data_IF_840702818631
#
_entry.id   IF_840702818631
#
_cell.length_a   1.000
_cell.length_b   1.000
_cell.length_c   1.000
_cell.angle_alpha   90.00
_cell.angle_beta   90.00
_cell.angle_gamma   90.00
#
_symmetry.space_group_name_H-M   'P 1'
#
loop_
_entity.id
_entity.type
_entity.pdbx_description
1 polymer ?
#
# COMPACT_ATOMS: atom_id res chain seq x y z
N UNK A 1 -18.47 4.42 -6.67
CA UNK A 1 -17.55 3.77 -5.69
C UNK A 1 -16.72 3.56 -5.86
N UNK A 2 -15.47 3.99 -5.38
CA UNK A 2 -14.24 3.90 -5.13
C UNK A 2 -13.78 2.45 -4.66
N UNK A 3 -13.05 1.27 -5.84
CA UNK A 3 -12.71 0.01 -5.34
C UNK A 3 -11.30 0.37 -5.01
N UNK A 4 -11.01 0.22 -3.77
CA UNK A 4 -9.52 0.24 -3.07
C UNK A 4 -8.97 -0.96 -2.81
N UNK A 5 -7.61 -1.60 -3.18
CA UNK A 5 -7.51 -2.74 -2.90
C UNK A 5 -6.10 -2.21 -2.01
N UNK A 6 -6.10 -3.03 -0.53
CA UNK A 6 -5.15 -3.41 -0.02
C UNK A 6 -3.74 -4.56 0.14
N UNK A 7 -2.93 -3.75 -0.02
CA UNK A 7 -1.67 -4.59 0.41
C UNK A 7 -1.11 -5.00 1.30
N UNK A 8 -1.36 -5.98 2.06
CA UNK A 8 -0.33 -6.15 3.24
C UNK A 8 0.98 -6.68 3.22
N UNK A 9 2.00 -5.50 3.02
CA UNK A 9 3.14 -5.71 3.19
C UNK A 9 4.12 -6.71 4.48
N UNK A 10 4.39 -7.64 3.45
CA UNK A 10 4.78 -8.85 5.15
C UNK A 10 6.44 -8.59 5.24
N UNK A 11 6.68 -7.90 4.05
CA UNK A 11 8.35 -7.67 4.23
C UNK A 11 9.27 -8.46 3.79
N UNK A 12 10.00 -8.47 5.43
CA UNK A 12 10.73 -9.31 6.02
C UNK A 12 10.45 -9.85 7.43
N UNK A 13 8.96 -9.27 7.48
CA UNK A 13 8.15 -9.88 9.04
C UNK A 13 8.23 -11.15 8.82
N UNK A 14 8.43 -12.10 8.50
CA UNK A 14 8.50 -13.84 8.23
C UNK A 14 9.56 -14.19 8.86
N UNK A 15 10.52 -13.21 9.62
CA UNK A 15 11.78 -13.35 10.12
C UNK A 15 13.15 -14.64 9.22
N UNK A 16 12.87 -14.89 8.47
CA UNK A 16 13.86 -16.11 7.50
C UNK A 16 12.50 -17.53 7.47
N UNK A 17 11.75 -17.37 8.46
CA UNK A 17 10.92 -18.46 8.89
C UNK A 17 9.82 -18.58 7.80
N UNK A 18 9.77 -19.86 6.80
CA UNK A 18 8.51 -19.74 5.76
C UNK A 18 7.06 -20.22 6.17
N UNK A 19 7.31 -21.55 7.62
CA UNK A 19 5.81 -21.36 8.03
C UNK A 19 4.97 -20.22 8.74
N UNK A 20 5.78 -19.10 9.25
CA UNK A 20 5.82 -18.19 9.88
C UNK A 20 5.04 -17.08 8.18
N UNK A 21 5.75 -17.06 7.23
CA UNK A 21 5.23 -16.65 5.91
C UNK A 21 4.35 -17.14 6.13
N UNK A 22 3.87 -18.06 5.60
CA UNK A 22 2.63 -18.53 5.29
C UNK A 22 1.37 -18.27 6.14
N UNK A 23 1.90 -18.50 7.32
CA UNK A 23 0.91 -17.92 8.33
C UNK A 23 0.52 -16.27 8.59
N UNK A 24 1.24 -15.52 7.88
CA UNK A 24 0.97 -14.11 8.03
C UNK A 24 0.39 -14.05 6.34
N UNK A 25 0.86 -14.90 5.19
CA UNK A 25 -0.44 -14.95 4.02
C UNK A 25 -2.38 -15.31 4.47
N UNK A 26 -2.05 -16.00 5.16
CA UNK A 26 -3.42 -16.73 6.09
C UNK A 26 -4.08 -15.94 6.62
N UNK A 27 -3.47 -15.16 7.69
CA UNK A 27 -4.17 -14.17 8.87
C UNK A 27 -4.65 -13.04 7.58
N UNK A 28 -3.55 -12.71 6.78
CA UNK A 28 -4.02 -11.18 5.60
C UNK A 28 -5.13 -11.80 4.89
N UNK A 29 -5.68 -12.74 4.70
CA UNK A 29 -6.36 -13.22 3.31
C UNK A 29 -7.66 -13.24 4.29
N UNK A 30 -7.75 -14.46 5.56
CA UNK A 30 -8.92 -15.11 5.64
C UNK A 30 -9.42 -14.53 7.16
N UNK A 31 -8.35 -13.05 7.82
CA UNK A 31 -8.93 -12.68 9.12
C UNK A 31 -9.04 -11.49 8.40
N UNK A 32 -7.98 -10.56 8.19
CA UNK A 32 -7.66 -9.23 7.63
C UNK A 32 -8.68 -9.02 6.34
N UNK A 33 -8.75 -9.84 5.49
CA UNK A 33 -9.76 -8.95 3.78
C UNK A 33 -8.66 -8.67 3.28
N UNK A 34 -7.22 -8.43 3.29
CA UNK A 34 -6.37 -7.70 2.22
C UNK A 34 -6.49 -8.47 0.95
N UNK A 35 -6.00 -7.77 -0.31
CA UNK A 35 -6.07 -7.57 -1.27
C UNK A 35 -4.78 -8.77 -2.12
N UNK A 36 -3.66 -8.34 -1.64
CA UNK A 36 -2.40 -8.83 -2.02
C UNK A 36 -1.80 -9.06 -0.10
N UNK A 37 -0.49 -10.15 -0.58
CA UNK A 37 0.39 -10.10 0.44
C UNK A 37 1.69 -9.90 -0.71
N UNK A 38 2.35 -9.25 0.21
CA UNK A 38 3.56 -8.70 -0.33
C UNK A 38 4.76 -8.90 0.23
N UNK A 39 5.96 -9.53 -0.16
CA UNK A 39 7.12 -9.71 0.39
C UNK A 39 8.35 -8.71 0.02
N UNK A 40 9.71 -9.36 0.00
CA UNK A 40 10.41 -8.42 -0.38
C UNK A 40 11.88 -9.24 -1.31
N UNK A 41 12.29 -9.12 -2.38
CA UNK A 41 13.46 -9.88 -2.69
C UNK A 41 14.52 -9.25 -3.33
N UNK A 42 15.57 -9.87 -2.62
CA UNK A 42 17.26 -8.66 -2.60
C UNK A 42 17.66 -9.60 -3.45
N UNK A 43 18.69 -9.17 -3.90
CA UNK A 43 20.85 -9.83 -4.35
C UNK A 43 21.75 -8.91 -3.70
N UNK A 44 22.08 -9.38 -2.25
CA UNK A 44 22.72 -8.71 -1.69
C UNK A 44 23.90 -8.49 -2.43
N UNK A 45 24.57 -9.49 -3.10
CA UNK A 45 26.19 -9.19 -3.77
C UNK A 45 25.58 -7.73 -4.82
N UNK A 46 24.85 -7.49 -5.64
CA UNK A 46 23.90 -6.46 -6.59
C UNK A 46 23.88 -4.98 -5.74
N UNK A 47 23.39 -4.93 -4.10
CA UNK A 47 22.59 -4.04 -3.43
C UNK A 47 24.03 -3.38 -2.12
N UNK A 48 24.96 -4.27 -1.78
CA UNK A 48 25.94 -3.91 -1.14
C UNK A 48 27.58 -3.95 -1.17
N UNK A 49 28.04 -3.13 -1.20
CA UNK A 49 29.84 -3.27 -1.24
C UNK A 49 29.93 -4.22 -0.37
N UNK A 50 31.47 -4.75 -0.57
CA UNK A 50 31.99 -5.40 0.95
C UNK A 50 32.31 -4.70 2.17
N UNK A 51 32.22 -3.74 2.00
CA UNK A 51 32.56 -2.44 3.05
C UNK A 51 30.95 -2.54 3.90
N UNK A 52 29.97 -2.33 3.08
CA UNK A 52 28.61 -2.22 3.94
C UNK A 52 28.07 -3.81 4.18
N UNK A 53 28.65 -4.95 3.48
CA UNK A 53 28.45 -5.98 3.80
C UNK A 53 29.26 -6.32 5.43
N UNK A 54 29.70 -5.87 5.47
CA UNK A 54 30.90 -5.86 6.98
C UNK A 54 30.27 -5.26 8.02
N UNK A 55 29.84 -4.16 7.35
CA UNK A 55 29.40 -2.81 8.81
C UNK A 55 28.21 -4.21 10.17
N UNK A 56 28.44 -3.79 11.33
CA UNK A 56 27.41 -3.97 12.15
C UNK A 56 26.20 -3.32 11.51
N UNK A 57 24.99 -4.12 11.80
CA UNK A 57 23.49 -3.53 12.09
C UNK A 57 23.33 -2.46 12.97
N UNK A 58 23.11 -1.56 12.02
CA UNK A 58 22.58 0.08 12.91
C UNK A 58 22.07 -0.06 14.58
N UNK A 59 20.85 -0.94 14.50
CA UNK A 59 20.29 -0.92 15.37
C UNK A 59 20.67 -2.85 15.79
N UNK A 60 21.62 -2.89 16.41
CA UNK A 60 22.19 -4.62 16.90
C UNK A 60 21.13 -5.53 17.37
N UNK A 61 19.93 -5.10 18.47
CA UNK A 61 18.91 -5.32 18.98
C UNK A 61 17.80 -6.12 17.69
N UNK A 62 17.68 -5.39 16.75
CA UNK A 62 17.22 -5.99 15.24
C UNK A 62 17.63 -6.73 14.34
N UNK A 63 19.16 -7.21 14.65
CA UNK A 63 19.92 -8.01 13.94
C UNK A 63 19.65 -9.59 13.88
N UNK A 64 20.25 -9.81 12.80
CA UNK A 64 19.56 -11.75 12.57
C UNK A 64 20.99 -12.10 11.86
N UNK A 65 21.93 -11.62 12.34
CA UNK A 65 23.33 -11.75 12.03
C UNK A 65 24.67 -11.17 12.59
N UNK A 66 25.60 -11.24 12.48
CA UNK A 66 27.05 -10.69 13.09
C UNK A 66 27.34 -9.39 12.27
N UNK A 67 26.90 -9.11 11.20
CA UNK A 67 27.07 -7.64 9.99
C UNK A 67 25.86 -7.55 9.08
N UNK A 68 25.59 -6.50 8.54
CA UNK A 68 24.31 -6.08 8.22
C UNK A 68 24.34 -6.97 7.14
N UNK A 69 24.94 -6.99 5.94
CA UNK A 69 25.21 -8.43 5.18
C UNK A 69 24.31 -9.93 5.17
N UNK A 70 24.91 -10.50 6.70
CA UNK A 70 24.50 -11.71 7.03
C UNK A 70 23.00 -11.62 7.58
N UNK A 71 22.88 -10.73 8.36
CA UNK A 71 20.98 -10.40 8.49
C UNK A 71 20.43 -10.14 7.17
N UNK A 72 20.93 -9.30 6.41
CA UNK A 72 20.19 -9.57 5.45
C UNK A 72 19.82 -10.78 4.44
N UNK A 73 20.85 -11.44 4.43
CA UNK A 73 20.79 -12.98 3.91
C UNK A 73 19.96 -14.03 4.48
N UNK A 74 19.55 -14.07 6.15
CA UNK A 74 18.88 -14.40 6.93
C UNK A 74 17.40 -14.40 6.66
N UNK A 75 17.36 -12.71 5.88
CA UNK A 75 15.72 -12.49 5.44
C UNK A 75 15.55 -12.67 4.49
N UNK A 76 16.04 -12.86 3.30
CA UNK A 76 16.00 -13.61 2.43
C UNK A 76 15.67 -15.19 1.60
N UNK A 77 14.77 -14.95 1.10
CA UNK A 77 14.04 -16.46 0.08
C UNK A 77 14.46 -16.33 -1.57
N UNK A 78 14.65 -17.84 -0.92
CA UNK A 78 14.92 -17.92 -2.52
C UNK A 78 13.36 -17.95 -4.14
N UNK A 79 13.84 -18.11 -5.19
CA UNK A 79 12.74 -17.81 -5.98
C UNK A 79 11.97 -19.07 -5.64
N UNK A 80 12.59 -20.32 -5.58
CA UNK A 80 11.76 -21.54 -5.23
C UNK A 80 10.79 -21.71 -4.11
N UNK A 81 11.95 -20.55 -3.31
CA UNK A 81 10.41 -20.35 -1.88
C UNK A 81 9.63 -19.06 -2.37
N UNK A 82 9.49 -17.88 -2.86
CA UNK A 82 8.61 -17.19 -3.58
C UNK A 82 7.57 -17.73 -4.58
N UNK A 83 8.11 -18.94 -4.60
CA UNK A 83 7.41 -19.64 -5.61
C UNK A 83 6.52 -20.53 -4.88
N UNK A 84 6.71 -21.19 -3.62
CA UNK A 84 5.54 -21.97 -2.90
C UNK A 84 4.51 -20.65 -2.04
N UNK A 85 5.14 -19.30 -2.06
CA UNK A 85 4.52 -18.52 -1.03
C UNK A 85 3.19 -17.97 -2.06
N UNK A 86 3.52 -17.90 -3.12
CA UNK A 86 2.86 -17.84 -4.38
C UNK A 86 1.88 -18.63 -4.66
N UNK A 87 1.64 -19.79 -4.40
CA UNK A 87 1.30 -20.90 -4.51
C UNK A 87 0.28 -20.83 -2.94
N UNK A 88 1.06 -20.71 -2.05
CA UNK A 88 -0.07 -20.65 -0.52
C UNK A 88 -1.02 -19.35 -0.82
N UNK A 89 -0.47 -18.38 -1.37
CA UNK A 89 -1.26 -17.41 -1.58
C UNK A 89 -2.87 -17.50 -2.42
N UNK A 90 -2.01 -18.35 -3.77
CA UNK A 90 -3.13 -19.41 -4.79
C UNK A 90 -4.28 -19.87 -3.83
N UNK A 91 -3.99 -20.90 -2.77
CA UNK A 91 -4.70 -21.56 -2.43
C UNK A 91 -5.55 -20.74 -0.84
N UNK A 92 -5.11 -19.50 -0.40
CA UNK A 92 -5.97 -19.23 0.30
C UNK A 92 -7.06 -17.80 -0.59
N UNK A 93 -7.03 -17.77 -1.81
CA UNK A 93 -7.40 -16.48 -2.28
C UNK A 93 -7.25 -15.35 -2.26
N UNK A 94 -5.73 -15.09 -1.97
CA UNK A 94 -4.54 -13.67 -2.46
C UNK A 94 -4.13 -13.65 -3.02
N UNK A 95 -4.15 -12.18 -3.73
CA UNK A 95 -3.20 -12.07 -4.97
C UNK A 95 -1.23 -11.99 -4.31
N UNK A 96 -0.58 -12.95 -4.72
CA UNK A 96 1.08 -12.13 -4.45
C UNK A 96 1.81 -11.33 -5.08
N UNK A 97 2.26 -10.77 -4.22
CA UNK A 97 3.60 -9.83 -5.07
C UNK A 97 4.80 -10.01 -3.91
N UNK A 98 5.78 -8.99 -4.86
CA UNK A 98 7.27 -8.73 -4.07
C UNK A 98 7.60 -7.26 -4.86
N UNK A 99 8.66 -6.82 -3.88
CA UNK A 99 9.43 -5.63 -4.23
C UNK A 99 10.57 -6.32 -4.58
N UNK A 100 10.89 -5.54 -5.31
CA UNK A 100 12.16 -6.28 -6.51
C UNK A 100 13.68 -5.04 -6.07
N UNK A 101 14.78 -5.48 -5.64
CA UNK A 101 15.56 -4.18 -5.59
C UNK A 101 16.47 -3.90 -6.32
N UNK A 102 16.81 -5.38 -7.22
CA UNK A 102 17.97 -5.36 -8.35
C UNK A 102 17.37 -5.95 -8.93
N UNK A 103 18.24 -5.94 -10.20
CA UNK A 103 18.23 -6.60 -11.92
C UNK A 103 17.98 -7.99 -11.54
N UNK A 104 18.73 -9.25 -10.97
CA UNK A 104 18.41 -10.84 -10.83
C UNK A 104 17.61 -10.33 -9.91
N UNK A 105 17.14 -10.35 -8.89
CA UNK A 105 15.45 -9.84 -8.38
C UNK A 105 14.58 -10.28 -9.01
N UNK A 106 14.47 -8.67 -9.50
CA UNK A 106 13.42 -8.93 -10.65
C UNK A 106 13.21 -9.32 -12.08
N UNK A 107 14.79 -10.32 -12.41
CA UNK A 107 14.52 -11.13 -13.76
C UNK A 107 14.05 -12.72 -12.85
N UNK A 108 14.56 -13.13 -11.85
CA UNK A 108 13.64 -14.02 -11.03
C UNK A 108 12.09 -14.01 -10.78
N UNK A 109 11.82 -12.47 -10.11
CA UNK A 109 10.31 -12.86 -10.09
C UNK A 109 9.58 -12.84 -11.42
N UNK A 110 9.98 -12.46 -12.27
CA UNK A 110 9.09 -12.11 -13.49
C UNK A 110 8.91 -13.58 -14.08
N UNK A 111 9.76 -14.56 -13.85
CA UNK A 111 9.87 -16.15 -13.87
C UNK A 111 8.31 -16.80 -13.38
N UNK A 112 7.99 -15.93 -12.46
CA UNK A 112 6.99 -16.52 -11.41
C UNK A 112 5.38 -15.88 -11.70
N UNK A 113 5.45 -14.96 -12.95
CA UNK A 113 4.11 -13.43 -13.50
C UNK A 113 3.60 -13.60 -12.29
N UNK A 114 3.86 -12.88 -11.49
CA UNK A 114 2.87 -11.94 -10.74
C UNK A 114 1.66 -11.28 -11.30
N UNK A 115 0.73 -10.97 -10.38
CA UNK A 115 -0.27 -10.11 -11.21
C UNK A 115 0.37 -8.14 -10.89
N UNK A 116 1.33 -8.07 -10.39
CA UNK A 116 2.21 -7.02 -9.74
C UNK A 116 3.38 -7.26 -9.37
N UNK A 117 4.25 -5.89 -9.69
CA UNK A 117 5.78 -6.28 -8.78
C UNK A 117 5.70 -4.82 -8.53
N UNK A 118 6.57 -4.28 -7.50
CA UNK A 118 6.75 -3.67 -6.77
C UNK A 118 7.73 -2.66 -7.01
N UNK A 119 8.41 -1.29 -7.06
CA UNK A 119 9.69 -1.04 -6.86
C UNK A 119 9.66 -0.34 -5.72
N UNK A 120 10.48 -0.60 -4.76
CA UNK A 120 10.32 0.79 -3.32
C UNK A 120 10.79 1.70 -3.51
N UNK A 121 10.83 2.75 -2.60
CA UNK A 121 11.34 4.00 -2.72
C UNK A 121 12.78 4.00 -3.08
N UNK A 122 13.59 2.89 -2.47
CA UNK A 122 15.03 2.88 -2.68
C UNK A 122 15.57 2.43 -3.83
N UNK A 123 15.01 2.02 -4.98
CA UNK A 123 15.21 1.98 -5.86
C UNK A 123 14.76 2.09 -7.52
N UNK A 124 13.58 3.23 -6.71
CA UNK A 124 12.44 4.06 -7.77
C UNK A 124 13.45 4.83 -8.91
N UNK A 125 14.85 4.60 -8.86
CA UNK A 125 15.96 5.68 -9.92
C UNK A 125 16.57 4.39 -10.64
N UNK A 126 16.50 3.21 -10.11
CA UNK A 126 16.98 1.89 -11.20
C UNK A 126 16.65 1.78 -12.33
N UNK A 127 17.18 2.83 -13.02
CA UNK A 127 16.43 2.35 -15.04
C UNK A 127 16.97 1.33 -15.21
N UNK A 128 18.16 0.71 -14.96
CA UNK A 128 18.63 -0.66 -16.06
C UNK A 128 16.97 -2.21 -15.86
N UNK A 129 17.00 -1.92 -13.92
CA UNK A 129 15.87 -2.97 -13.89
C UNK A 129 14.66 -2.57 -14.09
N UNK A 130 14.61 -1.49 -14.22
CA UNK A 130 12.85 -0.87 -15.00
C UNK A 130 12.65 -1.37 -16.21
N UNK A 131 13.64 -1.07 -17.19
CA UNK A 131 13.67 -1.50 -18.10
C UNK A 131 13.60 -2.89 -18.72
N UNK A 132 14.08 -3.70 -17.85
CA UNK A 132 14.43 -5.30 -17.77
C UNK A 132 12.04 -5.14 -17.19
N UNK A 133 11.80 -4.60 -16.24
CA UNK A 133 10.11 -5.09 -16.26
C UNK A 133 9.45 -4.54 -17.61
N UNK A 134 9.85 -3.49 -17.93
CA UNK A 134 9.14 -2.73 -18.93
C UNK A 134 8.93 -3.89 -20.41
N UNK A 135 10.26 -4.79 -20.46
CA UNK A 135 10.29 -5.42 -21.66
C UNK A 135 9.80 -6.68 -21.59
N UNK A 136 10.04 -7.54 -20.47
CA UNK A 136 9.58 -8.86 -19.74
C UNK A 136 8.66 -9.47 -18.83
N UNK A 137 8.14 -8.25 -18.36
CA UNK A 137 6.85 -8.57 -17.56
C UNK A 137 5.62 -7.59 -17.80
N UNK A 138 4.41 -8.53 -18.03
CA UNK A 138 3.19 -8.09 -18.11
C UNK A 138 2.22 -7.95 -17.65
N UNK A 139 2.55 -8.24 -16.07
CA UNK A 139 1.77 -7.62 -14.75
C UNK A 139 1.46 -5.94 -14.38
N UNK A 140 1.10 -5.76 -13.63
CA UNK A 140 1.01 -3.83 -12.98
C UNK A 140 2.16 -3.70 -12.43
N UNK A 141 3.15 -2.87 -13.02
CA UNK A 141 4.41 -1.93 -11.88
C UNK A 141 4.26 -1.35 -10.91
N UNK A 142 4.18 -1.41 -9.94
CA UNK A 142 4.38 -0.14 -8.78
C UNK A 142 5.16 0.37 -8.52
N UNK A 143 5.53 1.72 -7.91
CA UNK A 143 6.56 2.69 -7.78
C UNK A 143 6.24 3.62 -6.35
N UNK A 144 6.71 3.17 -5.89
CA UNK A 144 7.10 4.50 -4.77
C UNK A 144 7.70 5.83 -4.74
N UNK A 145 7.37 6.79 -4.05
CA UNK A 145 7.73 8.06 -4.32
C UNK A 145 8.93 8.31 -2.89
N UNK A 146 8.27 7.60 -2.20
CA UNK A 146 9.79 8.16 -0.73
C UNK A 146 11.06 8.33 -1.38
N UNK A 147 11.55 9.69 -0.69
CA UNK A 147 13.35 9.62 -0.80
C UNK A 147 12.91 10.33 -2.38
N UNK A 148 12.34 11.24 -2.74
CA UNK A 148 12.59 10.53 -4.37
C UNK A 148 11.75 12.67 -4.67
N UNK A 149 12.92 13.09 -5.49
CA UNK A 149 12.74 15.12 -5.21
C UNK A 149 11.51 15.27 -7.11
N UNK A 150 10.58 15.46 -7.16
CA UNK A 150 9.80 15.87 -8.40
C UNK A 150 10.41 15.96 -9.85
N UNK A 151 11.43 16.01 -9.95
CA UNK A 151 12.16 16.11 -11.19
C UNK A 151 12.67 14.45 -11.39
N UNK A 152 12.99 13.86 -10.42
CA UNK A 152 12.63 12.20 -10.23
C UNK A 152 11.44 11.92 -10.76
N UNK A 153 10.42 11.84 -10.27
CA UNK A 153 8.92 11.49 -9.84
C UNK A 153 8.62 11.36 -11.71
N UNK A 154 8.86 12.72 -12.46
CA UNK A 154 8.45 13.11 -13.41
C UNK A 154 9.38 12.14 -14.60
N UNK A 155 11.42 11.83 -14.36
CA UNK A 155 11.78 10.98 -15.10
C UNK A 155 11.46 9.82 -15.22
N UNK A 156 10.83 8.99 -13.92
CA UNK A 156 10.58 7.77 -14.01
C UNK A 156 9.00 7.59 -14.70
N UNK A 157 8.38 8.65 -14.55
CA UNK A 157 6.59 8.41 -15.10
C UNK A 157 7.21 8.39 -16.60
N UNK A 158 7.80 9.50 -17.26
CA UNK A 158 8.16 9.93 -18.32
C UNK A 158 9.17 8.62 -19.17
N UNK A 159 10.05 7.54 -18.54
CA UNK A 159 10.64 6.88 -18.62
C UNK A 159 9.24 5.29 -19.12
N UNK A 160 8.57 5.33 -18.00
CA UNK A 160 7.40 4.40 -18.29
C UNK A 160 6.31 4.66 -19.60
N UNK A 161 6.42 6.17 -20.34
CA UNK A 161 5.75 6.58 -21.46
C UNK A 161 6.57 6.39 -22.50
N UNK A 162 7.95 6.15 -22.43
CA UNK A 162 8.30 6.24 -23.53
C UNK A 162 8.68 4.29 -23.74
N UNK A 163 8.52 3.47 -22.47
CA UNK A 163 8.43 2.92 -23.36
C UNK A 163 6.51 1.74 -22.98
N UNK A 164 5.99 2.56 -23.72
CA UNK A 164 4.79 2.41 -23.62
C UNK A 164 3.97 1.29 -22.44
N UNK A 165 3.99 1.63 -21.17
CA UNK A 165 4.14 0.96 -19.99
C UNK A 165 3.38 1.48 -19.13
N UNK A 166 3.26 3.31 -19.17
CA UNK A 166 2.39 4.27 -17.89
C UNK A 166 1.36 3.85 -17.58
N UNK A 167 0.54 3.28 -18.57
CA UNK A 167 -0.94 2.67 -18.22
C UNK A 167 -0.69 1.56 -17.52
N UNK A 168 -0.29 0.92 -17.36
CA UNK A 168 0.63 -0.27 -16.42
C UNK A 168 0.82 -0.02 -14.74
N UNK A 169 1.27 1.27 -14.50
CA UNK A 169 1.66 1.72 -13.75
C UNK A 169 1.36 2.68 -12.44
N UNK A 170 1.61 2.04 -11.71
CA UNK A 170 0.64 2.88 -9.98
C UNK A 170 1.45 3.30 -9.84
N UNK A 171 1.52 4.94 -8.92
CA UNK A 171 2.39 5.66 -8.28
C UNK A 171 1.46 6.10 -7.01
N UNK A 172 3.03 5.50 -5.90
CA UNK A 172 2.30 5.56 -4.65
C UNK A 172 2.77 7.04 -3.99
N UNK A 173 1.76 7.90 -3.06
CA UNK A 173 2.32 8.97 -2.38
C UNK A 173 3.08 8.37 -1.15
N UNK A 174 4.00 8.33 -0.64
CA UNK A 174 4.87 7.74 0.18
C UNK A 174 6.35 8.58 0.82
N UNK A 175 5.95 8.60 2.17
CA UNK A 175 7.45 8.94 3.10
C UNK A 175 7.70 8.32 3.83
N UNK A 176 9.21 7.92 3.79
CA UNK A 176 10.31 6.68 4.04
C UNK A 176 10.68 7.02 5.33
N UNK A 177 10.27 6.54 6.42
CA UNK A 177 10.68 6.64 8.05
C UNK A 177 9.66 5.36 8.42
N UNK A 178 10.32 4.65 9.70
CA UNK A 178 9.87 3.77 10.17
C UNK A 178 10.02 3.48 11.26
N UNK A 179 8.77 4.42 12.41
CA UNK A 179 7.55 4.79 11.81
C UNK A 179 7.75 6.74 11.59
N UNK A 180 6.67 6.94 10.54
CA UNK A 180 6.80 8.26 10.07
C UNK A 180 5.87 8.78 11.20
N UNK A 181 6.37 9.94 11.43
CA UNK A 181 5.30 10.97 12.10
C UNK A 181 4.09 11.62 11.51
N UNK A 182 3.16 11.86 12.09
CA UNK A 182 1.58 12.61 11.31
C UNK A 182 2.11 13.79 10.50
N UNK A 183 2.73 14.66 11.45
CA UNK A 183 3.09 15.59 10.33
C UNK A 183 4.10 15.71 8.88
N UNK A 184 4.52 14.63 8.96
CA UNK A 184 5.01 13.75 7.96
C UNK A 184 4.82 12.89 6.86
N UNK A 185 3.39 12.74 6.96
CA UNK A 185 2.70 11.62 5.87
C UNK A 185 2.39 12.74 5.10
N UNK A 186 2.23 13.89 4.98
CA UNK A 186 2.22 14.94 3.73
C UNK A 186 0.81 14.18 2.99
N UNK A 187 -0.71 13.51 3.41
CA UNK A 187 -1.38 13.43 2.59
C UNK A 187 -1.53 13.99 1.16
N UNK A 188 -1.70 15.41 1.38
CA UNK A 188 -2.00 16.25 0.16
C UNK A 188 -1.53 15.47 -1.31
N UNK A 189 -0.27 15.35 -1.03
CA UNK A 189 0.91 14.67 -2.14
C UNK A 189 -0.13 13.45 -2.94
N UNK A 190 -1.44 13.22 -2.76
CA UNK A 190 -2.12 12.05 -3.01
C UNK A 190 -2.73 13.15 -4.46
N UNK A 191 -3.04 14.34 -3.90
CA UNK A 191 -3.88 14.91 -4.96
C UNK A 191 -2.77 15.39 -5.99
N UNK A 192 -1.56 15.99 -5.37
CA UNK A 192 -0.22 16.73 -6.60
C UNK A 192 -0.44 15.68 -7.15
N UNK A 193 -0.03 13.80 -7.00
CA UNK A 193 0.34 13.41 -7.86
C UNK A 193 -1.27 12.50 -8.68
N UNK A 194 -2.17 12.86 -8.72
CA UNK A 194 -3.34 12.70 -9.66
C UNK A 194 -3.23 14.27 -10.35
N UNK A 195 -3.24 15.37 -9.63
CA UNK A 195 -3.28 16.60 -10.67
C UNK A 195 -2.62 16.53 -11.56
N UNK A 196 -0.92 16.12 -11.38
CA UNK A 196 0.21 16.40 -12.54
C UNK A 196 0.34 15.18 -13.54
N UNK A 197 -0.13 13.97 -12.79
CA UNK A 197 -0.14 12.03 -13.28
C UNK A 197 -1.10 11.53 -13.83
N UNK A 198 -1.89 11.84 -13.32
CA UNK A 198 -3.14 11.13 -13.39
C UNK A 198 -3.38 10.61 -14.58
N UNK A 199 -3.60 11.65 -15.31
CA UNK A 199 -3.84 11.13 -16.84
C UNK A 199 -2.87 10.05 -17.49
N UNK A 200 -2.03 10.11 -17.23
CA UNK A 200 -0.61 9.62 -17.67
C UNK A 200 -0.09 7.85 -17.40
N UNK A 201 -0.74 7.85 -16.24
CA UNK A 201 -0.53 6.64 -15.02
C UNK A 201 -1.70 5.72 -15.03
N UNK A 202 -1.79 4.31 -14.63
CA UNK A 202 -3.16 3.25 -14.43
C UNK A 202 -3.75 4.10 -13.14
N UNK A 203 -3.18 4.12 -12.30
CA UNK A 203 -4.05 4.93 -10.48
C UNK A 203 -2.65 5.43 -9.96
N UNK A 204 -3.21 6.38 -8.68
CA UNK A 204 -2.13 6.51 -8.18
C UNK A 204 -2.71 5.61 -6.74
N UNK A 205 -1.92 5.22 -5.81
CA UNK A 205 -1.79 4.84 -4.22
C UNK A 205 -0.93 5.60 -3.26
N UNK A 206 -1.45 4.81 -1.95
CA UNK A 206 -0.80 5.30 -0.46
C UNK A 206 0.25 4.45 -0.01
N UNK A 207 1.30 4.54 0.49
CA UNK A 207 2.10 2.96 0.74
C UNK A 207 2.03 4.33 2.51
N UNK A 208 1.90 3.57 3.24
CA UNK A 208 2.15 4.47 4.90
C UNK A 208 2.76 3.49 5.95
N UNK A 209 3.53 4.91 6.65
CA UNK A 209 4.12 3.94 7.23
C UNK A 209 3.81 4.72 8.85
N UNK A 210 2.99 5.03 8.99
CA UNK A 210 2.61 6.14 10.17
C UNK A 210 1.90 4.36 11.19
N UNK A 211 2.11 5.13 12.31
CA UNK A 211 0.96 4.55 13.16
C UNK A 211 -0.45 4.47 13.43
N UNK A 212 -1.24 3.23 13.84
CA UNK A 212 -2.56 3.52 13.36
C UNK A 212 -2.86 3.25 11.87
N UNK A 213 -4.30 3.64 12.12
CA UNK A 213 -5.19 3.33 10.07
C UNK A 213 -5.48 4.84 10.11
N UNK A 214 -5.91 5.56 11.13
CA UNK A 214 -6.46 7.06 10.30
C UNK A 214 -5.85 7.60 9.34
N UNK A 215 -5.28 8.22 9.07
CA UNK A 215 -4.17 8.13 7.98
C UNK A 215 -4.62 7.59 6.62
N UNK A 216 -4.80 6.22 6.45
CA UNK A 216 -5.06 5.14 5.49
C UNK A 216 -6.30 6.24 4.84
N UNK A 217 -7.84 5.98 6.21
CA UNK A 217 -9.10 6.04 5.79
C UNK A 217 -9.24 7.58 5.34
N UNK A 218 -8.15 8.71 5.46
CA UNK A 218 -8.52 9.73 5.21
C UNK A 218 -7.29 9.87 3.61
N UNK A 219 -6.75 9.40 3.47
CA UNK A 219 -6.05 8.91 1.79
C UNK A 219 -7.10 8.44 1.16
N UNK A 220 -7.52 7.57 1.40
CA UNK A 220 -9.33 6.91 0.78
C UNK A 220 -9.64 8.17 0.24
N UNK A 221 -10.49 9.02 1.25
CA UNK A 221 -11.46 9.87 1.05
C UNK A 221 -11.02 11.48 0.03
N UNK A 222 -9.29 11.66 0.50
CA UNK A 222 -8.73 12.59 -0.77
C UNK A 222 -8.40 12.29 -1.61
N UNK A 223 -8.11 10.45 -2.01
CA UNK A 223 -7.97 10.40 -3.77
C UNK A 223 -9.03 10.51 -4.27
N UNK A 224 -10.28 9.84 -3.30
CA UNK A 224 -12.02 9.52 -3.84
C UNK A 224 -12.26 11.07 -4.69
N UNK A 225 -11.50 12.20 -3.13
CA UNK A 225 -12.53 13.72 -3.83
C UNK A 225 -11.25 13.98 -5.21
N UNK A 226 -10.69 13.67 -5.15
CA UNK A 226 -9.42 14.26 -5.66
C UNK A 226 -9.41 13.73 -7.60
N UNK A 227 -9.74 12.45 -7.50
CA UNK A 227 -10.57 11.85 -8.64
C UNK A 227 -12.19 12.73 -9.32
N UNK A 228 -12.52 12.55 -8.31
CA UNK A 228 -14.04 13.59 -8.89
C UNK A 228 -13.77 14.89 -9.39
N UNK A 229 -12.74 15.49 -8.34
CA UNK A 229 -12.75 16.79 -8.81
C UNK A 229 -11.96 17.00 -10.60
N UNK A 230 -10.85 16.21 -10.55
CA UNK A 230 -10.09 16.34 -11.80
C UNK A 230 -10.38 15.47 -13.01
N UNK A 231 -10.83 14.26 -12.58
CA UNK A 231 -11.42 13.30 -13.73
C UNK A 231 -10.47 12.06 -14.27
N UNK A 232 -8.89 12.42 -13.40
CA UNK A 232 -8.11 11.41 -13.56
C UNK A 232 -7.13 11.18 -12.12
N UNK A 233 -6.63 10.05 -12.45
CA UNK A 233 -5.40 9.43 -11.43
C UNK A 233 -6.65 9.12 -10.16
N UNK A 234 -7.57 7.76 -10.86
CA UNK A 234 -8.44 7.12 -9.68
C UNK A 234 -6.97 6.49 -8.87
N UNK A 235 -7.55 6.60 -7.31
CA UNK A 235 -6.99 6.11 -6.14
C UNK A 235 -7.76 4.35 -6.09
N UNK A 236 -6.66 3.83 -6.50
CA UNK A 236 -6.67 2.15 -6.37
C UNK A 236 -6.33 1.91 -5.26
N UNK A 237 -5.00 1.61 -4.22
CA UNK A 237 -4.39 1.22 -3.57
C UNK A 237 -3.79 2.13 -2.44
N UNK A 238 -3.74 1.16 -0.94
CA UNK A 238 -3.12 1.66 0.13
C UNK A 238 -2.38 0.43 0.38
N UNK A 239 -0.80 0.43 0.66
CA UNK A 239 -0.26 -0.41 1.07
C UNK A 239 0.06 -0.24 2.38
N UNK A 240 0.01 -1.14 3.12
CA UNK A 240 0.59 -1.28 5.01
C UNK A 240 1.36 -2.23 4.85
N UNK A 241 2.41 -1.93 6.00
CA UNK A 241 3.03 -3.04 6.60
C UNK A 241 2.37 -3.96 7.82
N UNK A 242 2.82 -5.32 7.82
CA UNK A 242 1.93 -6.47 8.06
C UNK A 242 2.77 -7.42 9.07
N UNK A 243 2.55 -7.36 10.21
CA UNK A 243 3.11 -8.57 11.08
C UNK A 243 2.22 -8.95 11.97
N UNK A 244 2.29 -10.19 12.39
CA UNK A 244 1.24 -11.21 13.37
C UNK A 244 1.78 -10.65 14.82
N UNK A 245 3.01 -9.80 15.34
CA UNK A 245 3.27 -9.17 16.38
C UNK A 245 4.32 -8.19 16.71
N UNK A 246 4.33 -6.71 16.97
CA UNK A 246 5.05 -5.64 16.94
C UNK A 246 6.07 -5.32 17.66
N UNK A 247 5.83 -6.53 18.53
CA UNK A 247 7.76 -6.87 19.50
C UNK A 247 8.39 -7.83 18.89
N UNK A 248 8.16 -8.50 18.02
CA UNK A 248 9.25 -9.15 17.39
C UNK A 248 10.27 -8.50 16.46
N UNK A 249 11.51 -9.71 17.05
CA UNK A 249 12.67 -8.99 16.25
C UNK A 249 12.92 -8.69 14.77
N UNK A 250 13.23 -7.15 14.81
CA UNK A 250 12.98 -6.77 13.04
C UNK A 250 12.79 -5.10 12.69
N UNK A 251 13.36 -5.04 11.63
CA UNK A 251 13.40 -3.64 11.46
C UNK A 251 12.08 -2.69 11.10
N UNK A 252 11.13 -3.71 10.51
CA UNK A 252 9.73 -3.14 10.24
C UNK A 252 8.58 -3.67 10.88
N UNK A 253 8.67 -4.29 12.14
CA UNK A 253 7.47 -4.68 13.13
C UNK A 253 7.04 -3.74 13.60
N UNK A 254 7.81 -2.58 14.00
CA UNK A 254 7.36 -1.94 15.20
C UNK A 254 6.33 -0.65 14.09
N UNK A 255 6.59 -0.83 13.45
CA UNK A 255 5.87 0.31 12.21
C UNK A 255 4.88 -0.37 11.59
N UNK A 256 4.58 -1.55 11.78
CA UNK A 256 3.65 -2.22 11.25
C UNK A 256 2.25 -2.56 12.16
N UNK A 257 1.06 -2.96 11.01
CA UNK A 257 -0.16 -3.37 11.40
C UNK A 257 -0.15 -4.63 12.36
N UNK A 258 -1.12 -4.87 13.41
CA UNK A 258 -0.87 -6.29 13.31
C UNK A 258 -2.29 -6.94 13.12
N UNK A 259 -3.01 -8.46 13.16
CA UNK A 259 -4.04 -8.91 12.77
C UNK A 259 -5.21 -7.87 12.63
N UNK A 260 -5.43 -7.44 13.79
CA UNK A 260 -7.00 -6.75 14.24
C UNK A 260 -6.92 -5.30 14.08
N UNK A 261 -5.69 -4.80 13.54
CA UNK A 261 -5.23 -3.12 12.92
C UNK A 261 -5.78 -3.10 11.26
N UNK A 262 -4.82 -4.36 10.30
CA UNK A 262 -5.03 -4.53 9.01
C UNK A 262 -6.90 -4.70 8.83
N UNK A 263 -7.12 -5.46 9.54
CA UNK A 263 -8.40 -6.44 9.80
C UNK A 263 -9.85 -4.56 9.76
N UNK A 264 -9.45 -3.82 10.78
CA UNK A 264 -9.99 -2.66 10.99
C UNK A 264 -10.00 -2.00 9.83
N UNK A 265 -8.58 -1.98 9.35
CA UNK A 265 -8.37 -0.78 7.88
C UNK A 265 -9.19 -1.35 6.63
N UNK A 266 -9.24 -3.03 6.40
CA UNK A 266 -9.85 -3.12 4.99
C UNK A 266 -11.54 -3.10 5.53
N UNK A 267 -11.91 -3.33 6.70
CA UNK A 267 -13.36 -3.08 6.75
C UNK A 267 -13.64 -1.17 6.43
N UNK A 268 -13.04 -0.74 7.48
CA UNK A 268 -13.24 0.72 7.35
C UNK A 268 -12.79 1.68 6.20
N UNK A 269 -11.93 0.95 5.13
CA UNK A 269 -12.06 1.37 3.84
C UNK A 269 -13.25 1.09 3.08
N UNK A 270 -13.31 -0.39 2.84
CA UNK A 270 -14.56 -1.11 2.19
C UNK A 270 -16.03 0.51 2.64
N UNK A 271 -16.26 0.21 3.85
CA UNK A 271 -16.88 1.24 4.92
C UNK A 271 -17.32 2.72 3.89
N UNK A 272 -16.55 3.24 4.28
CA UNK A 272 -15.56 4.61 3.45
C UNK A 272 -15.81 4.76 2.60
N UNK A 273 -15.43 3.67 1.58
CA UNK A 273 -15.63 3.89 0.38
C UNK A 273 -17.01 3.60 -0.02
N UNK A 274 -18.19 2.94 0.11
CA UNK A 274 -19.64 2.66 0.33
C UNK A 274 -20.03 4.04 0.17
N UNK A 275 -19.58 4.90 1.61
CA UNK A 275 -19.99 6.04 2.02
C UNK A 275 -19.92 7.36 1.17
N UNK A 276 -18.84 7.22 -0.13
CA UNK A 276 -18.62 8.11 -0.46
C UNK A 276 -19.12 8.31 -1.96
N UNK A 277 -20.44 9.12 -1.93
CA UNK A 277 -21.83 8.87 -2.88
C UNK A 277 -22.54 10.43 -2.40
N UNK A 278 -23.09 11.15 -3.55
CA UNK A 278 -24.13 12.09 -3.23
C UNK A 278 -25.47 11.74 -2.66
N UNK A 279 -26.03 12.09 -2.49
CA UNK A 279 -27.39 11.66 -2.24
C UNK A 279 -28.36 11.33 -3.98
N UNK A 280 -29.31 10.50 -4.14
CA UNK A 280 -29.67 10.45 -5.23
C UNK A 280 -31.12 11.69 -5.32
N UNK A 281 -31.64 11.62 -4.02
CA UNK A 281 -32.78 12.57 -4.13
C UNK A 281 -32.26 13.24 -3.02
N UNK A 282 -33.67 14.39 -3.17
CA UNK A 282 -33.32 15.28 -1.97
C UNK A 282 -33.81 15.12 -0.43
N UNK A 283 -34.29 13.75 -0.36
CA UNK A 283 -34.47 12.79 0.50
C UNK A 283 -34.57 11.20 0.58
N UNK A 284 -33.64 10.73 1.18
CA UNK A 284 -33.48 9.01 1.13
C UNK A 284 -34.95 8.59 1.81
N UNK A 285 -35.26 7.68 1.62
CA UNK A 285 -36.27 6.57 1.63
C UNK A 285 -36.03 6.46 3.78
N UNK A 286 -34.91 6.36 4.14
CA UNK A 286 -34.70 6.23 5.79
C UNK A 286 -34.69 7.14 6.36
N UNK A 287 -35.10 8.51 5.45
CA UNK A 287 -35.18 10.13 5.99
C UNK A 287 -36.69 10.16 6.21
N UNK A 288 -37.40 9.75 5.00
CA UNK A 288 -38.59 9.80 5.32
C UNK A 288 -39.41 9.16 6.66
N UNK A 289 -39.49 8.41 6.90
CA UNK A 289 -39.64 7.61 8.17
C UNK A 289 -39.88 9.02 9.32
N UNK A 290 -38.60 9.20 9.55
CA UNK A 290 -37.87 9.75 10.31
C UNK A 290 -38.60 11.54 10.25
N UNK A 291 -38.76 12.18 9.17
CA UNK A 291 -39.11 13.35 8.65
C UNK A 291 -40.88 13.22 9.53
N UNK A 292 -41.62 12.52 9.29
CA UNK A 292 -42.80 12.28 9.86
C UNK A 292 -43.18 12.59 11.24
N UNK A 293 -41.76 11.67 11.91
CA UNK A 293 -42.28 11.49 13.32
C UNK A 293 -41.67 13.19 14.25
N UNK A 294 -39.97 13.40 12.91
CA UNK A 294 -39.49 14.62 14.17
C UNK A 294 -38.93 15.93 13.56
N UNK A 295 -39.79 15.98 12.28
CA UNK A 295 -39.47 17.19 11.70
C UNK A 295 -40.22 18.44 11.82
N UNK A 296 -40.12 19.38 12.63
CA UNK A 296 -40.63 20.31 12.78
C UNK A 296 -41.51 21.14 11.97
N UNK A 297 -43.23 21.05 12.36
CA UNK A 297 -44.13 21.93 11.27
C UNK A 297 -44.71 22.80 11.97
N UNK A 298 -45.85 23.86 11.00
CA UNK A 298 -45.83 24.89 11.95
C UNK A 298 -47.14 24.24 11.91
N UNK A 299 -47.96 23.66 11.37
CA UNK A 299 -49.20 22.70 11.68
C UNK A 299 -49.30 21.83 12.80
N UNK A 300 -48.11 21.23 13.34
CA UNK A 300 -48.45 20.43 14.09
C UNK A 300 -47.32 20.97 15.67
N UNK A 301 -47.15 21.85 15.29
CA UNK A 301 -46.09 22.00 16.52
C UNK A 301 -46.20 23.90 17.01
N UNK A 302 -47.05 24.63 16.21
CA UNK A 302 -46.92 26.00 16.02
C UNK A 302 -48.57 26.64 17.04
N UNK A 303 -49.31 25.60 17.48
CA UNK A 303 -50.29 25.79 18.25
C UNK A 303 -49.48 25.75 19.54
N UNK A 304 -48.63 24.93 20.00
CA UNK A 304 -48.19 24.78 21.16
C UNK A 304 -47.05 25.96 21.54
N UNK A 305 -46.61 26.96 20.89
CA UNK A 305 -45.97 28.46 21.15
C UNK A 305 -46.66 29.54 21.27
N UNK A 306 -48.28 29.29 21.03
CA UNK A 306 -48.87 30.57 21.26
C UNK A 306 -49.14 30.34 22.69
N UNK A 307 -49.45 30.01 23.30
CA UNK A 307 -49.68 29.28 24.94
C UNK A 307 -49.22 29.89 26.02
N UNK A 308 -47.55 30.27 25.33
CA UNK A 308 -46.33 30.69 26.29
C UNK A 308 -45.73 31.67 26.83
N UNK A 309 -46.66 32.93 25.65
CA UNK A 309 -46.52 34.36 25.35
C UNK A 309 -47.47 34.80 26.81
#
# INVERSE_FOLDING_TARGET
MVDVKVIAEIGCNHKGDMDTAKELIQVASKICGAHVAKFQKRNNSELLTEAEYATPHPVPANSYGSTYGEHREFLEFSVDQHKELQEECRMVGIDYSTSVWDLTSAQEIATLKPNLIKLPSATNQHFTLQEFLCKNFDGEIHVSTGMTTRDEIEKVISFYEKHGRAKDLVVYACTSGYPVAFEDICLMEINRLQENYGDRVKSIGFSGHHLGIAADVAALAIGAAGYQRHGKGEFGWIERHFTLDRTWKGTDHAASLEADGLRRLCRDLKNVSESLSYKQSDMLDVELVQRDKLKWREEKHGANIREVS
#
